data_IF_709070235221
#
_entry.id   IF_709070235221
#
_cell.length_a   1.000
_cell.length_b   1.000
_cell.length_c   1.000
_cell.angle_alpha   90.00
_cell.angle_beta   90.00
_cell.angle_gamma   90.00
#
_symmetry.space_group_name_H-M   'P 1'
#
loop_
_entity.id
_entity.type
_entity.pdbx_description
1 polymer ?
#
# COMPACT_ATOMS: atom_id res chain seq x y z
N UNK A 1 4.69 -6.53 -25.83
CA UNK A 1 4.20 -6.15 -27.20
C UNK A 1 2.19 -6.30 -27.16
N UNK A 2 1.28 -6.50 -26.26
CA UNK A 2 0.24 -6.44 -26.55
C UNK A 2 -0.22 -4.81 -26.29
N UNK A 3 0.39 -3.97 -25.39
CA UNK A 3 0.57 -2.84 -25.31
C UNK A 3 1.04 -1.89 -26.57
N UNK A 4 1.91 -2.07 -27.40
CA UNK A 4 2.13 -1.65 -28.58
C UNK A 4 1.29 -1.92 -29.90
N UNK A 5 0.31 -2.81 -29.31
CA UNK A 5 -0.99 -3.08 -29.94
C UNK A 5 -1.70 -1.71 -29.96
N UNK A 6 -1.96 -1.21 -28.65
CA UNK A 6 -2.93 -0.19 -28.32
C UNK A 6 -3.76 -0.95 -26.81
N UNK A 7 -3.34 -1.89 -26.30
CA UNK A 7 -4.08 -2.82 -25.63
C UNK A 7 -4.02 -2.33 -24.20
N UNK A 8 -4.91 -2.34 -23.22
CA UNK A 8 -4.30 -2.18 -21.90
C UNK A 8 -3.98 -3.60 -20.80
N UNK A 9 -2.92 -3.66 -20.23
CA UNK A 9 -2.72 -4.90 -20.40
C UNK A 9 -2.58 -5.21 -18.72
N UNK A 10 -3.18 -6.12 -17.63
CA UNK A 10 -2.53 -6.19 -16.46
C UNK A 10 -1.36 -7.33 -16.23
N UNK A 11 -0.17 -6.82 -15.75
CA UNK A 11 0.98 -7.75 -15.24
C UNK A 11 0.82 -8.33 -13.22
N UNK A 12 -0.08 -9.51 -13.22
CA UNK A 12 0.68 -9.98 -12.02
C UNK A 12 1.38 -10.78 -11.64
N UNK A 13 2.57 -9.92 -11.10
CA UNK A 13 3.45 -11.02 -10.33
C UNK A 13 3.59 -11.39 -9.26
N UNK A 14 3.59 -13.16 -8.52
CA UNK A 14 3.91 -13.34 -7.43
C UNK A 14 4.98 -14.22 -7.34
N UNK A 15 6.34 -13.97 -6.50
CA UNK A 15 6.76 -12.58 -5.90
C UNK A 15 8.10 -12.13 -6.61
N UNK A 16 8.19 -10.82 -6.82
CA UNK A 16 9.96 -9.98 -6.57
C UNK A 16 10.27 -10.41 -5.57
N UNK A 17 10.87 -10.75 -4.58
CA UNK A 17 11.10 -11.50 -3.55
C UNK A 17 11.80 -12.93 -3.94
N UNK A 18 10.91 -13.69 -4.53
CA UNK A 18 11.22 -14.81 -5.24
C UNK A 18 12.21 -14.71 -6.82
N UNK A 19 11.65 -13.87 -7.07
CA UNK A 19 12.56 -13.24 -8.56
C UNK A 19 14.03 -12.95 -8.07
N UNK A 20 14.55 -12.28 -7.08
CA UNK A 20 15.17 -11.48 -6.15
C UNK A 20 15.89 -12.65 -6.02
N UNK A 21 15.43 -13.80 -5.20
CA UNK A 21 16.08 -14.64 -4.81
C UNK A 21 16.71 -15.78 -5.95
N UNK A 22 16.23 -16.12 -6.54
CA UNK A 22 16.83 -17.20 -7.74
C UNK A 22 17.97 -16.37 -8.78
N UNK A 23 17.43 -14.98 -8.89
CA UNK A 23 18.71 -14.08 -9.27
C UNK A 23 19.88 -14.13 -8.65
N UNK A 24 19.73 -13.99 -7.30
CA UNK A 24 21.01 -14.04 -6.35
C UNK A 24 21.66 -15.15 -6.76
N UNK A 25 21.01 -16.63 -6.78
CA UNK A 25 21.72 -17.80 -6.80
C UNK A 25 22.31 -17.91 -8.58
N UNK A 26 21.62 -17.31 -9.29
CA UNK A 26 22.29 -17.34 -11.34
C UNK A 26 23.57 -16.23 -10.68
N UNK A 27 23.46 -15.27 -9.88
CA UNK A 27 24.58 -14.21 -9.62
C UNK A 27 25.86 -14.93 -9.00
N UNK A 28 25.48 -15.50 -8.05
CA UNK A 28 26.35 -16.12 -7.12
C UNK A 28 27.16 -17.64 -7.92
N UNK A 29 26.71 -18.10 -8.80
CA UNK A 29 26.98 -19.22 -9.50
C UNK A 29 27.38 -18.66 -10.42
N UNK A 30 27.74 -17.73 -10.97
CA UNK A 30 28.32 -16.80 -12.09
C UNK A 30 29.67 -15.57 -11.38
N UNK A 31 29.81 -16.44 -10.46
CA UNK A 31 30.64 -15.51 -9.79
C UNK A 31 30.95 -14.24 -9.28
N UNK A 32 29.73 -13.75 -9.12
CA UNK A 32 29.33 -12.37 -8.87
C UNK A 32 29.54 -12.23 -7.28
N UNK A 33 30.39 -11.33 -6.70
CA UNK A 33 30.44 -11.03 -5.19
C UNK A 33 29.64 -10.72 -4.27
N UNK A 34 28.74 -11.19 -3.66
CA UNK A 34 27.77 -10.80 -2.75
C UNK A 34 27.62 -9.55 -1.87
N UNK A 35 26.59 -8.55 -2.08
CA UNK A 35 26.60 -7.42 -1.86
C UNK A 35 25.97 -7.39 0.06
N UNK A 36 25.10 -6.00 -0.18
CA UNK A 36 24.15 -6.00 1.34
C UNK A 36 23.14 -7.39 0.78
N UNK A 37 22.99 -7.60 2.44
CA UNK A 37 22.20 -8.87 2.66
C UNK A 37 22.08 -9.94 2.36
N UNK A 38 23.73 -9.93 1.31
CA UNK A 38 24.24 -11.86 0.27
C UNK A 38 23.55 -11.26 -0.79
N UNK A 39 22.83 -10.47 -1.65
CA UNK A 39 22.68 -10.23 -3.06
C UNK A 39 23.37 -9.95 -3.35
N UNK A 40 23.28 -10.24 -5.13
CA UNK A 40 24.41 -9.88 -6.07
C UNK A 40 23.72 -8.51 -6.51
N UNK A 41 24.94 -7.82 -7.26
CA UNK A 41 24.94 -6.71 -8.12
C UNK A 41 23.83 -6.75 -8.95
N UNK A 42 23.63 -7.85 -9.99
CA UNK A 42 22.78 -7.99 -10.79
C UNK A 42 21.34 -8.21 -10.62
N UNK A 43 20.98 -8.33 -9.21
CA UNK A 43 19.65 -8.31 -8.43
C UNK A 43 19.22 -6.60 -8.32
N UNK A 44 20.26 -6.16 -7.97
CA UNK A 44 19.96 -4.94 -8.33
C UNK A 44 19.66 -3.63 -9.53
N UNK A 45 20.06 -4.34 -10.33
CA UNK A 45 20.54 -3.86 -11.66
C UNK A 45 18.97 -5.01 -12.40
N UNK A 46 18.39 -5.47 -11.83
CA UNK A 46 17.33 -6.17 -12.65
C UNK A 46 16.28 -5.64 -12.33
N UNK A 47 15.88 -5.76 -10.97
CA UNK A 47 14.36 -4.84 -10.49
C UNK A 47 14.21 -3.75 -11.74
N UNK A 48 15.06 -2.54 -11.23
CA UNK A 48 14.21 -1.39 -12.09
C UNK A 48 13.90 -1.10 -13.57
N UNK A 49 14.91 -2.59 -14.09
CA UNK A 49 14.66 -2.83 -15.39
C UNK A 49 13.43 -3.68 -15.93
N UNK A 50 12.79 -3.80 -14.68
CA UNK A 50 11.62 -5.01 -14.71
C UNK A 50 10.67 -4.04 -14.40
N UNK A 51 10.76 -3.51 -13.36
CA UNK A 51 9.54 -2.30 -12.60
C UNK A 51 8.95 -1.45 -13.85
N UNK A 52 10.31 -0.43 -14.74
CA UNK A 52 10.19 0.05 -15.38
C UNK A 52 9.47 0.14 -16.89
N UNK A 53 9.50 -1.23 -17.23
CA UNK A 53 8.64 -2.02 -17.97
C UNK A 53 7.00 -2.25 -17.75
N UNK A 54 6.65 -1.50 -17.25
CA UNK A 54 5.49 -1.14 -16.70
C UNK A 54 4.69 0.58 -17.22
N UNK A 55 4.00 0.93 -17.08
CA UNK A 55 3.47 1.91 -17.42
C UNK A 55 2.59 2.42 -18.66
N UNK A 56 3.00 3.43 -19.50
CA UNK A 56 1.63 4.04 -20.54
C UNK A 56 2.60 4.49 -21.95
N UNK A 57 2.60 4.77 -22.98
CA UNK A 57 2.97 4.77 -24.15
C UNK A 57 2.17 5.51 -24.96
N UNK A 58 2.88 6.97 -25.22
CA UNK A 58 1.67 8.04 -26.17
C UNK A 58 1.21 7.35 -27.40
N UNK A 59 -0.12 7.33 -27.59
CA UNK A 59 0.25 6.48 -28.66
C UNK A 59 -0.44 5.35 -28.66
N UNK A 60 -0.29 4.18 -28.03
CA UNK A 60 -0.18 2.39 -27.80
C UNK A 60 -0.96 3.06 -26.24
N UNK A 61 -1.14 1.47 -26.02
CA UNK A 61 -2.02 0.81 -24.55
C UNK A 61 -0.73 1.16 -23.24
N UNK A 62 -1.43 0.56 -22.30
CA UNK A 62 -0.99 0.45 -20.87
C UNK A 62 -0.27 -1.07 -20.17
N UNK A 63 0.52 -0.96 -19.45
CA UNK A 63 0.72 -1.93 -18.82
C UNK A 63 0.67 -1.80 -17.53
N UNK A 64 -0.68 -2.33 -16.59
CA UNK A 64 -0.18 -1.86 -15.28
C UNK A 64 0.45 -3.40 -14.45
N UNK A 65 1.49 -3.08 -13.66
CA UNK A 65 2.31 -3.87 -12.67
C UNK A 65 1.65 -3.99 -11.21
N UNK A 66 1.20 -4.73 -11.06
CA UNK A 66 0.76 -5.47 -10.02
C UNK A 66 1.74 -6.81 -9.15
N UNK A 67 2.74 -6.25 -7.56
CA UNK A 67 3.85 -7.14 -8.03
C UNK A 67 3.41 -7.62 -6.07
N UNK A 68 3.51 -8.58 -5.89
CA UNK A 68 4.00 -9.05 -4.46
C UNK A 68 5.50 -8.72 -4.03
N UNK A 69 5.27 -8.20 -2.51
CA UNK A 69 6.49 -8.41 -2.55
C UNK A 69 6.52 -9.03 -1.03
N UNK A 70 7.64 -10.03 -0.43
CA UNK A 70 7.20 -10.59 0.82
C UNK A 70 8.70 -9.57 1.56
N UNK A 71 7.90 -9.61 2.70
CA UNK A 71 8.79 -9.05 3.95
C UNK A 71 9.17 -10.06 4.93
N UNK A 72 10.99 -10.28 5.13
CA UNK A 72 11.04 -11.56 5.64
C UNK A 72 10.76 -10.36 7.29
N UNK A 73 10.16 -11.93 8.13
CA UNK A 73 10.28 -10.66 9.54
C UNK A 73 9.26 -9.82 9.62
N UNK A 74 8.39 -9.44 9.20
CA UNK A 74 7.79 -7.86 9.00
C UNK A 74 9.08 -6.64 8.96
N UNK A 75 9.90 -7.07 8.47
CA UNK A 75 10.90 -5.84 8.31
C UNK A 75 10.44 -5.09 7.39
N UNK A 76 10.17 -3.80 7.08
CA UNK A 76 9.63 -2.61 6.49
C UNK A 76 10.95 -2.16 5.71
N UNK A 77 11.71 -2.73 6.39
CA UNK A 77 13.25 -1.85 5.90
C UNK A 77 14.25 -3.21 5.21
N UNK A 78 13.51 -3.76 4.82
CA UNK A 78 14.08 -5.36 4.29
C UNK A 78 14.82 -4.33 2.65
N UNK A 79 15.96 -4.99 2.12
CA UNK A 79 16.56 -4.48 0.96
C UNK A 79 15.68 -4.42 -0.41
N UNK A 80 15.01 -5.50 -0.36
CA UNK A 80 13.78 -5.88 -1.83
C UNK A 80 13.36 -4.82 -1.87
N UNK A 81 12.20 -5.13 -0.26
CA UNK A 81 10.80 -3.73 0.01
C UNK A 81 11.55 -2.78 -0.53
N UNK A 82 12.69 -2.46 0.13
CA UNK A 82 12.81 -0.62 0.04
C UNK A 82 13.08 -0.56 -1.31
N UNK A 83 13.81 -1.09 -2.37
CA UNK A 83 14.13 -0.98 -3.23
C UNK A 83 13.24 -1.15 -4.19
N UNK A 84 11.75 -2.12 -4.32
CA UNK A 84 10.50 -2.17 -5.17
C UNK A 84 10.40 -0.64 -4.77
N UNK A 85 9.75 -0.11 -3.72
CA UNK A 85 8.92 0.50 -2.78
C UNK A 85 9.30 2.06 -3.25
N UNK A 86 10.85 2.12 -3.93
CA UNK A 86 11.29 3.43 -4.37
C UNK A 86 11.47 3.67 -5.51
N UNK A 87 10.80 2.73 -6.22
CA UNK A 87 10.90 2.79 -7.87
C UNK A 87 9.34 2.17 -8.04
N UNK A 88 8.01 1.99 -7.39
CA UNK A 88 7.17 2.04 -7.89
C UNK A 88 6.18 3.26 -7.53
N UNK A 89 5.09 3.17 -8.39
CA UNK A 89 4.11 4.45 -8.09
C UNK A 89 3.36 4.42 -6.68
N UNK A 90 3.08 3.35 -5.72
CA UNK A 90 2.64 3.21 -4.82
C UNK A 90 2.88 1.86 -4.71
N UNK A 91 2.24 1.39 -3.55
CA UNK A 91 2.53 0.15 -2.51
C UNK A 91 0.89 0.36 -1.71
N UNK A 92 0.66 -1.36 -1.64
CA UNK A 92 -0.62 -1.52 -0.22
C UNK A 92 0.22 -2.58 0.61
N UNK A 93 0.45 -2.00 1.78
CA UNK A 93 0.85 -2.64 3.09
C UNK A 93 -0.07 -3.12 3.88
N UNK A 94 -0.27 -4.98 3.73
CA UNK A 94 -0.82 -5.93 4.52
C UNK A 94 -0.30 -6.14 5.86
N UNK A 95 -1.04 -6.02 6.48
CA UNK A 95 -1.10 -5.61 8.31
C UNK A 95 -1.65 -7.62 8.57
N UNK A 96 -0.44 -8.14 9.31
CA UNK A 96 -0.68 -9.35 9.48
C UNK A 96 -1.61 -9.29 11.26
N UNK A 97 -1.29 -8.09 12.07
CA UNK A 97 -2.26 -7.56 13.10
C UNK A 97 -3.39 -7.44 12.49
N UNK A 98 -3.97 -6.76 11.42
CA UNK A 98 -4.86 -6.39 10.97
C UNK A 98 -5.79 -8.11 10.97
N UNK A 99 -4.99 -8.41 10.35
CA UNK A 99 -5.53 -10.52 9.74
C UNK A 99 -5.89 -10.90 11.09
N UNK A 100 -5.38 -11.00 12.40
CA UNK A 100 -5.19 -11.76 13.49
C UNK A 100 -6.56 -11.14 14.03
N UNK A 101 -6.74 -9.65 13.85
CA UNK A 101 -8.06 -9.18 14.57
C UNK A 101 -9.47 -9.23 13.99
N UNK A 102 -9.22 -10.43 12.49
CA UNK A 102 -10.16 -10.33 11.76
C UNK A 102 -10.82 -8.99 10.77
N UNK A 103 -9.54 -8.10 10.49
CA UNK A 103 -10.08 -7.20 9.72
C UNK A 103 -9.19 -7.57 8.01
N UNK A 104 -10.62 -7.60 7.13
CA UNK A 104 -10.21 -7.79 6.24
C UNK A 104 -11.14 -7.05 4.62
N UNK A 105 -10.06 -6.87 3.79
CA UNK A 105 -8.89 -6.92 3.69
C UNK A 105 -7.94 -6.34 4.65
N UNK A 106 -6.89 -7.32 4.82
CA UNK A 106 -6.03 -6.77 5.57
C UNK A 106 -4.98 -5.63 5.44
N UNK A 107 -5.74 -4.50 4.91
CA UNK A 107 -4.77 -3.57 4.44
C UNK A 107 -4.19 -2.44 5.52
N UNK A 108 -3.34 -2.38 5.84
CA UNK A 108 -3.03 -0.65 6.67
C UNK A 108 -2.74 0.37 5.86
N UNK A 109 -3.89 1.49 6.27
CA UNK A 109 -4.17 2.16 5.07
C UNK A 109 -3.15 3.38 5.31
N UNK A 110 -2.81 3.61 6.64
CA UNK A 110 -1.43 5.01 7.01
C UNK A 110 -0.21 4.47 6.51
N UNK A 111 0.56 3.49 6.67
CA UNK A 111 1.87 3.19 5.86
C UNK A 111 1.56 2.68 4.02
N UNK A 112 0.72 2.64 3.52
CA UNK A 112 0.20 2.59 2.05
C UNK A 112 -0.14 4.08 1.02
N UNK A 113 0.96 4.14 0.20
CA UNK A 113 0.83 5.11 -0.62
C UNK A 113 0.57 4.81 -1.93
N UNK A 114 0.32 6.00 -2.46
CA UNK A 114 0.06 5.92 -4.29
C UNK A 114 0.36 7.51 -4.65
N UNK A 115 1.72 7.46 -5.25
CA UNK A 115 2.25 8.91 -6.12
C UNK A 115 1.26 9.45 -6.93
N UNK A 116 0.80 8.63 -7.24
CA UNK A 116 -0.49 9.36 -8.62
C UNK A 116 -1.69 9.70 -8.26
N UNK A 117 -1.85 9.31 -6.69
CA UNK A 117 -3.72 9.53 -6.57
C UNK A 117 -4.05 10.97 -6.48
N UNK A 118 -3.05 12.01 -6.82
CA UNK A 118 -3.54 13.64 -6.82
C UNK A 118 -4.12 13.58 -8.06
N UNK A 119 -3.44 12.67 -9.18
CA UNK A 119 -3.84 13.21 -10.77
C UNK A 119 -4.67 12.67 -10.82
N UNK A 120 -5.23 11.56 -10.51
CA UNK A 120 -6.04 10.34 -10.38
C UNK A 120 -7.62 10.61 -10.18
N UNK A 121 -7.64 11.78 -8.76
CA UNK A 121 -8.54 11.40 -8.49
C UNK A 121 -9.21 13.07 -8.04
N UNK A 122 -10.26 13.29 -7.72
CA UNK A 122 -11.12 14.55 -8.03
C UNK A 122 -10.32 15.84 -6.61
N UNK A 123 -10.77 16.59 -6.41
CA UNK A 123 -10.04 17.88 -4.93
C UNK A 123 -10.78 17.37 -3.91
N UNK A 124 -11.69 17.31 -4.04
CA UNK A 124 -13.23 17.33 -3.08
C UNK A 124 -12.42 15.55 -2.68
N UNK A 125 -12.50 14.50 -3.35
CA UNK A 125 -12.42 13.07 -2.75
C UNK A 125 -10.80 13.28 -2.31
N UNK A 126 -9.47 14.10 -2.54
CA UNK A 126 -8.67 13.89 -1.92
C UNK A 126 -8.43 14.54 -0.43
N UNK A 127 -9.68 15.83 -0.05
CA UNK A 127 -9.88 16.31 0.81
C UNK A 127 -10.55 15.57 1.92
N UNK A 128 -11.72 14.41 1.60
CA UNK A 128 -12.11 13.58 2.64
C UNK A 128 -10.73 12.25 2.81
N UNK A 129 -10.01 11.99 1.64
CA UNK A 129 -9.03 11.14 2.37
C UNK A 129 -7.91 11.84 3.17
N UNK A 130 -7.79 12.78 2.99
CA UNK A 130 -6.39 13.73 3.47
C UNK A 130 -7.23 13.89 5.28
N UNK A 131 -8.92 13.99 5.29
CA UNK A 131 -9.79 14.19 6.48
C UNK A 131 -8.94 12.81 7.15
N UNK A 132 -9.55 11.89 6.74
CA UNK A 132 -9.49 10.39 7.14
C UNK A 132 -8.32 9.59 7.71
N UNK A 133 -7.37 10.09 6.94
CA UNK A 133 -5.87 9.82 7.08
C UNK A 133 -5.03 10.73 8.05
N UNK A 134 -6.01 12.04 8.79
CA UNK A 134 -5.33 12.65 9.70
C UNK A 134 -6.23 11.65 10.76
N UNK A 135 -7.74 11.77 11.14
CA UNK A 135 -7.97 10.97 12.05
C UNK A 135 -7.64 9.67 12.75
N UNK A 136 -7.08 8.59 11.71
CA UNK A 136 -6.40 7.65 11.37
C UNK A 136 -5.33 7.56 12.71
N UNK A 137 -4.47 8.74 11.64
CA UNK A 137 -3.44 8.63 12.57
C UNK A 137 -3.38 9.51 13.74
N UNK A 138 -3.94 10.47 14.45
CA UNK A 138 -4.42 10.65 15.80
C UNK A 138 -4.67 9.83 16.45
N UNK A 139 -5.82 8.84 15.99
CA UNK A 139 -6.05 7.63 17.08
C UNK A 139 -4.71 6.76 17.09
N UNK A 140 -3.63 6.37 15.85
CA UNK A 140 -2.42 5.84 16.16
C UNK A 140 -1.99 6.12 16.88
N UNK A 141 -1.34 7.69 17.29
CA UNK A 141 -0.58 8.14 18.23
C UNK A 141 -1.04 8.34 19.52
N UNK A 142 -2.51 8.34 19.67
CA UNK A 142 -3.04 7.77 20.71
C UNK A 142 -3.34 6.98 21.48
N UNK A 143 -2.94 5.29 20.72
CA UNK A 143 -3.40 4.27 20.94
C UNK A 143 -3.21 3.65 22.58
N UNK A 144 -2.08 4.12 22.71
CA UNK A 144 -1.09 3.43 23.86
C UNK A 144 -1.95 3.53 25.56
N UNK A 145 -2.00 5.14 25.07
CA UNK A 145 -2.72 5.83 25.56
C UNK A 145 -4.16 5.78 25.89
N UNK A 146 -5.02 5.41 25.12
CA UNK A 146 -6.29 4.73 25.23
C UNK A 146 -6.30 3.74 25.82
N UNK A 147 -5.45 2.35 25.55
CA UNK A 147 -5.50 1.35 25.95
C UNK A 147 -5.13 1.38 27.73
N UNK A 148 -4.17 2.22 28.15
CA UNK A 148 -3.86 2.14 29.68
C UNK A 148 -5.18 3.11 30.54
N UNK A 149 -6.32 3.92 30.02
CA UNK A 149 -6.89 4.60 30.10
C UNK A 149 -6.54 6.07 30.79
N UNK A 150 -5.26 6.14 30.10
CA UNK A 150 -4.26 7.31 30.77
C UNK A 150 -4.52 8.93 29.87
N UNK A 151 -5.40 8.69 28.46
CA UNK A 151 -5.72 9.97 27.82
C UNK A 151 -7.07 9.97 28.17
N UNK A 152 -6.79 11.92 28.18
CA UNK A 152 -8.18 12.75 29.03
C UNK A 152 -8.82 13.79 27.91
N UNK A 153 -10.13 13.16 27.58
CA UNK A 153 -11.20 13.93 26.30
C UNK A 153 -10.65 15.00 26.96
N UNK A 154 -11.24 16.06 25.30
CA UNK A 154 -10.49 17.67 25.81
C UNK A 154 -9.26 17.94 25.52
N UNK A 155 -8.26 17.40 25.58
CA UNK A 155 -7.29 17.62 25.48
C UNK A 155 -6.50 17.94 23.96
N UNK A 156 -7.29 17.04 22.82
CA UNK A 156 -6.68 17.30 21.78
C UNK A 156 -8.16 16.82 21.15
N UNK A 157 -8.57 17.56 20.30
CA UNK A 157 -9.58 17.77 19.38
C UNK A 157 -9.60 16.50 18.36
N UNK A 158 -8.47 16.32 17.57
CA UNK A 158 -8.41 15.29 16.68
C UNK A 158 -8.29 14.23 17.73
N UNK A 159 -8.15 13.86 18.38
CA UNK A 159 -7.69 12.20 19.16
C UNK A 159 -9.55 12.13 19.56
N UNK A 160 -10.25 13.36 20.21
CA UNK A 160 -11.50 13.17 20.26
C UNK A 160 -12.51 12.57 19.32
N UNK A 161 -12.32 13.40 18.43
CA UNK A 161 -12.86 13.30 17.19
C UNK A 161 -12.87 11.90 16.29
N UNK A 162 -11.13 11.33 16.44
CA UNK A 162 -10.81 10.07 16.13
C UNK A 162 -11.59 8.95 16.93
N UNK A 163 -11.39 9.06 17.79
CA UNK A 163 -12.03 8.23 19.40
C UNK A 163 -13.68 8.09 18.58
N UNK A 164 -14.39 9.04 17.98
CA UNK A 164 -15.70 8.52 17.81
C UNK A 164 -15.73 8.20 16.26
N UNK A 165 -15.21 8.44 15.52
CA UNK A 165 -14.95 7.63 13.89
C UNK A 165 -14.56 6.16 13.75
N UNK A 166 -13.72 5.98 14.62
CA UNK A 166 -12.96 4.70 14.55
C UNK A 166 -13.66 3.76 14.16
N UNK A 167 -14.61 3.52 15.73
CA UNK A 167 -15.32 2.44 14.83
C UNK A 167 -16.30 2.14 13.69
N UNK A 168 -16.72 3.40 13.05
CA UNK A 168 -17.43 3.58 11.69
C UNK A 168 -16.36 3.60 10.78
N UNK A 169 -15.09 4.24 10.94
CA UNK A 169 -13.70 4.31 10.19
C UNK A 169 -13.45 2.52 9.89
N UNK A 170 -13.45 1.34 11.22
CA UNK A 170 -12.99 0.15 11.16
C UNK A 170 -14.05 -0.40 9.95
N UNK A 171 -15.28 -0.09 10.24
CA UNK A 171 -16.45 -0.57 9.74
C UNK A 171 -16.31 -0.43 8.22
N UNK A 172 -16.04 0.71 7.25
CA UNK A 172 -16.10 1.36 6.09
C UNK A 172 -15.29 0.35 5.59
N UNK A 173 -13.60 0.61 6.21
CA UNK A 173 -12.48 0.04 5.78
C UNK A 173 -12.78 -1.79 5.63
N UNK A 174 -13.31 -2.31 6.25
CA UNK A 174 -13.44 -4.04 5.98
C UNK A 174 -14.97 -4.29 4.96
N UNK A 175 -14.64 -5.58 4.20
CA UNK A 175 -14.95 -5.71 3.30
C UNK A 175 -15.53 -7.27 3.22
N UNK A 176 -16.49 -7.92 3.03
CA UNK A 176 -16.72 -9.20 2.80
C UNK A 176 -16.20 -9.80 2.16
N UNK A 177 -16.16 -10.91 1.51
CA UNK A 177 -15.38 -11.69 0.32
C UNK A 177 -16.00 -11.39 -1.03
N UNK A 178 -17.41 -11.51 -1.04
CA UNK A 178 -18.20 -11.15 -2.53
C UNK A 178 -18.79 -10.10 -1.96
N UNK A 179 -18.40 -8.96 -1.63
CA UNK A 179 -18.99 -7.59 -1.44
C UNK A 179 -18.74 -6.61 -2.74
N UNK A 180 -20.30 -6.49 -2.80
CA UNK A 180 -19.63 -5.31 -4.08
C UNK A 180 -19.84 -4.00 -4.06
N UNK A 181 -17.81 -3.29 -4.17
CA UNK A 181 -18.08 -2.27 -3.98
C UNK A 181 -17.49 -1.40 -5.04
N UNK A 182 -18.43 -0.63 -5.70
CA UNK A 182 -17.88 0.28 -6.49
C UNK A 182 -17.04 1.57 -5.99
N UNK A 183 -16.28 1.99 -6.97
CA UNK A 183 -15.40 3.44 -6.74
C UNK A 183 -16.52 4.44 -5.87
N UNK A 184 -17.57 4.53 -7.00
CA UNK A 184 -18.52 5.57 -6.61
C UNK A 184 -19.21 5.42 -5.13
N UNK A 185 -19.82 4.42 -4.81
CA UNK A 185 -20.53 3.73 -3.93
C UNK A 185 -19.27 4.10 -2.39
N UNK A 186 -17.98 3.57 -2.72
CA UNK A 186 -16.80 4.04 -1.97
C UNK A 186 -16.82 5.41 -1.27
N UNK A 187 -17.10 6.53 -2.32
CA UNK A 187 -16.59 7.84 -2.09
C UNK A 187 -17.69 7.98 -1.73
N UNK A 188 -19.27 7.84 -2.11
CA UNK A 188 -20.08 8.16 -1.34
C UNK A 188 -20.31 8.01 0.47
N UNK A 189 -19.82 6.74 0.91
CA UNK A 189 -19.75 5.98 1.82
C UNK A 189 -19.09 6.67 2.72
N UNK A 190 -17.51 7.13 2.15
CA UNK A 190 -16.69 7.88 2.76
C UNK A 190 -17.28 9.42 3.21
N UNK A 191 -17.66 9.91 2.06
CA UNK A 191 -18.30 11.52 2.31
C UNK A 191 -19.47 11.59 3.52
N UNK A 192 -19.89 10.39 3.51
CA UNK A 192 -21.19 10.53 4.70
C UNK A 192 -21.19 10.18 6.19
N UNK A 193 -19.64 8.72 6.06
CA UNK A 193 -18.85 8.71 7.23
C UNK A 193 -18.13 10.07 8.09
N UNK A 194 -17.78 10.79 7.15
CA UNK A 194 -16.72 11.96 8.04
C UNK A 194 -17.91 13.14 8.09
N UNK A 195 -19.18 13.56 7.14
CA UNK A 195 -20.38 14.20 7.59
C UNK A 195 -21.09 14.12 9.03
N UNK A 196 -21.26 12.64 9.16
CA UNK A 196 -21.78 12.06 10.90
C UNK A 196 -21.39 12.70 11.98
N UNK A 197 -20.89 13.60 12.24
CA UNK A 197 -20.30 14.14 13.34
C UNK A 197 -20.54 15.69 14.29
#
# INVERSE_FOLDING_TARGET
QPAHRGRNVLLLMDSLSRLAMAQREVGLAAGEPPSTKGYTPSVFALLPRLLERAGTWKGKGSITGLYTVLMEGDDPHEIITDTVRSLADGHIYLSRRLAEQGHFPAIDVLPSVSRVRTRVTAPEHQRLVTELLRYMAAYRDAEDLLQIGAYVSGKNPDVDRAIQLMPKIRHYLRQEEFADASIVASETALAELLATG
#
